data_IF_365854488208
#
_entry.id   IF_365854488208
#
_cell.length_a   1.000
_cell.length_b   1.000
_cell.length_c   1.000
_cell.angle_alpha   90.00
_cell.angle_beta   90.00
_cell.angle_gamma   90.00
#
_symmetry.space_group_name_H-M   'P 1'
#
loop_
_entity.id
_entity.type
_entity.pdbx_description
1 polymer ?
#
# COMPACT_ATOMS: atom_id res chain seq x y z
N UNK A 1 35.52 -15.30 -10.37
CA UNK A 1 34.54 -16.49 -11.25
C UNK A 1 32.98 -15.74 -11.17
N UNK A 2 33.06 -16.05 -12.08
CA UNK A 2 31.47 -15.59 -13.00
C UNK A 2 30.53 -16.41 -12.15
N UNK A 3 29.66 -16.44 -10.96
CA UNK A 3 28.78 -17.26 -10.73
C UNK A 3 27.59 -17.08 -11.81
N UNK A 4 27.27 -18.66 -11.97
CA UNK A 4 26.47 -18.49 -13.05
C UNK A 4 24.52 -18.49 -12.39
N UNK A 5 24.15 -17.35 -12.30
CA UNK A 5 23.27 -17.40 -11.55
C UNK A 5 22.27 -18.02 -11.77
N UNK A 6 21.99 -18.77 -13.01
CA UNK A 6 20.88 -19.61 -13.19
C UNK A 6 21.17 -20.88 -12.46
N UNK A 7 22.31 -21.57 -12.41
CA UNK A 7 22.71 -22.56 -11.79
C UNK A 7 22.65 -22.50 -10.11
N UNK A 8 22.89 -21.29 -9.72
CA UNK A 8 22.69 -20.85 -8.04
C UNK A 8 20.90 -21.23 -8.36
N UNK A 9 20.01 -20.64 -8.90
CA UNK A 9 18.55 -20.99 -8.68
C UNK A 9 18.07 -22.51 -8.77
N UNK A 10 18.49 -22.75 -10.17
CA UNK A 10 17.93 -24.18 -10.20
C UNK A 10 17.88 -24.92 -9.25
N UNK A 11 19.45 -24.78 -8.13
CA UNK A 11 19.78 -26.00 -7.33
C UNK A 11 19.15 -25.63 -6.13
N UNK A 12 18.32 -23.99 -5.73
CA UNK A 12 17.14 -24.06 -4.75
C UNK A 12 15.82 -24.40 -5.40
N UNK A 13 15.55 -24.42 -6.48
CA UNK A 13 14.33 -24.79 -6.96
C UNK A 13 13.78 -26.05 -6.77
N UNK A 14 14.95 -27.04 -7.12
CA UNK A 14 14.74 -28.68 -6.80
C UNK A 14 14.65 -28.39 -5.23
N UNK A 15 15.13 -27.83 -4.22
CA UNK A 15 14.67 -27.70 -2.73
C UNK A 15 13.62 -27.09 -1.98
N UNK A 16 12.81 -26.10 -3.04
CA UNK A 16 11.91 -25.61 -2.15
C UNK A 16 11.16 -26.00 -1.97
N UNK A 17 10.21 -25.14 -1.11
CA UNK A 17 8.53 -25.51 -0.93
C UNK A 17 7.59 -25.66 -2.16
N UNK A 18 6.76 -26.49 -2.41
CA UNK A 18 5.88 -27.13 -3.99
C UNK A 18 5.23 -25.99 -3.29
N UNK A 19 4.68 -25.05 -2.77
CA UNK A 19 3.72 -24.13 -2.21
C UNK A 19 4.19 -22.63 -2.91
N UNK A 20 5.78 -22.71 -3.18
CA UNK A 20 6.70 -21.51 -3.33
C UNK A 20 6.26 -20.77 -4.91
N UNK A 21 5.66 -19.74 -5.33
CA UNK A 21 5.41 -19.17 -6.96
C UNK A 21 6.00 -19.22 -7.01
N UNK A 22 7.60 -19.10 -6.98
CA UNK A 22 8.78 -19.15 -8.62
C UNK A 22 9.25 -20.48 -8.79
N UNK A 23 9.05 -21.58 -7.65
CA UNK A 23 8.88 -23.27 -7.93
C UNK A 23 7.69 -23.11 -8.96
N UNK A 24 6.35 -22.91 -8.37
CA UNK A 24 5.47 -23.35 -9.31
C UNK A 24 5.67 -22.95 -10.71
N UNK A 25 5.74 -21.31 -10.84
CA UNK A 25 6.05 -20.74 -11.93
C UNK A 25 6.77 -21.66 -12.99
N UNK A 26 8.27 -22.09 -12.52
CA UNK A 26 9.07 -22.77 -13.07
C UNK A 26 8.64 -23.84 -13.81
N UNK A 27 8.06 -24.81 -12.93
CA UNK A 27 7.67 -25.82 -13.45
C UNK A 27 6.17 -25.98 -14.35
N UNK A 28 5.58 -25.17 -13.66
CA UNK A 28 4.24 -25.14 -15.15
C UNK A 28 4.69 -24.08 -15.98
N UNK A 29 5.82 -23.63 -16.75
CA UNK A 29 6.42 -22.46 -17.40
C UNK A 29 5.20 -21.65 -17.66
N UNK A 30 5.01 -20.35 -15.94
CA UNK A 30 4.10 -19.41 -16.26
C UNK A 30 5.27 -18.56 -16.19
N UNK A 31 5.03 -16.99 -16.80
CA UNK A 31 5.92 -15.74 -17.33
C UNK A 31 6.22 -15.44 -16.09
N UNK A 32 5.70 -15.45 -14.83
CA UNK A 32 6.45 -14.77 -13.50
C UNK A 32 7.73 -15.28 -13.44
N UNK A 33 8.38 -16.71 -13.70
CA UNK A 33 9.33 -17.14 -13.61
C UNK A 33 10.47 -16.30 -14.34
N UNK A 34 10.06 -16.42 -15.83
CA UNK A 34 11.34 -15.50 -16.60
C UNK A 34 11.04 -14.04 -16.17
N UNK A 35 10.01 -13.49 -16.07
CA UNK A 35 9.84 -11.95 -15.21
C UNK A 35 10.81 -11.75 -14.05
N UNK A 36 10.65 -13.26 -13.45
CA UNK A 36 11.57 -13.07 -11.90
C UNK A 36 13.47 -12.95 -12.30
N UNK A 37 13.54 -13.93 -12.86
CA UNK A 37 14.78 -13.66 -13.60
C UNK A 37 15.46 -12.32 -14.44
N UNK A 38 14.59 -11.79 -15.24
CA UNK A 38 15.02 -9.75 -15.72
C UNK A 38 14.93 -9.02 -14.36
N UNK A 39 13.92 -9.66 -13.34
CA UNK A 39 14.07 -8.93 -12.40
C UNK A 39 15.73 -9.27 -11.29
N UNK A 40 15.79 -10.04 -11.16
CA UNK A 40 17.41 -11.06 -10.42
C UNK A 40 18.03 -10.11 -11.12
N UNK A 41 18.32 -10.37 -12.70
CA UNK A 41 20.07 -9.30 -12.96
C UNK A 41 19.94 -7.80 -13.09
N UNK A 42 18.49 -7.60 -12.82
CA UNK A 42 18.67 -5.71 -12.26
C UNK A 42 19.14 -5.82 -10.70
N UNK A 43 18.89 -6.63 -10.50
CA UNK A 43 19.35 -6.19 -8.72
C UNK A 43 20.70 -7.12 -8.49
N UNK A 44 21.25 -8.14 -9.07
CA UNK A 44 22.72 -8.45 -9.17
C UNK A 44 23.80 -7.88 -9.37
N UNK A 45 23.32 -6.47 -9.80
CA UNK A 45 24.36 -5.41 -10.25
C UNK A 45 24.51 -4.01 -8.99
N UNK A 46 23.39 -4.24 -8.22
CA UNK A 46 23.67 -3.44 -7.53
C UNK A 46 23.26 -3.95 -5.83
N UNK A 47 23.24 -5.29 -5.90
CA UNK A 47 23.53 -5.50 -4.44
C UNK A 47 24.52 -6.57 -4.36
N UNK A 48 25.03 -7.20 -3.26
CA UNK A 48 26.38 -8.02 -3.24
C UNK A 48 26.12 -9.40 -3.07
N UNK A 49 27.06 -10.43 -2.88
CA UNK A 49 26.33 -11.84 -2.88
C UNK A 49 25.76 -12.00 -1.76
N UNK A 50 26.23 -11.48 -0.47
CA UNK A 50 25.47 -12.09 0.88
C UNK A 50 24.10 -11.41 0.56
N UNK A 51 23.81 -10.60 -0.15
CA UNK A 51 22.47 -9.80 -0.33
C UNK A 51 21.56 -10.54 -0.97
N UNK A 52 22.25 -10.74 -1.75
CA UNK A 52 21.55 -11.35 -3.32
C UNK A 52 21.41 -13.13 -2.37
N UNK A 53 22.15 -13.77 -2.05
CA UNK A 53 21.92 -14.81 -1.38
C UNK A 53 20.58 -14.53 -0.26
N UNK A 54 20.72 -14.05 0.52
CA UNK A 54 19.92 -13.76 1.34
C UNK A 54 18.22 -13.13 1.12
N UNK A 55 17.85 -12.59 -0.31
CA UNK A 55 17.28 -12.54 -0.91
C UNK A 55 16.23 -14.01 -2.01
N UNK A 56 17.40 -15.05 -1.87
CA UNK A 56 16.92 -15.88 -2.77
C UNK A 56 16.21 -17.11 -1.93
N UNK A 57 17.32 -16.93 -0.30
CA UNK A 57 17.01 -17.92 0.47
C UNK A 57 15.74 -17.74 0.81
N UNK A 58 15.98 -16.15 1.90
CA UNK A 58 15.11 -15.87 3.15
C UNK A 58 13.63 -15.18 2.54
N UNK A 59 14.27 -13.88 1.29
CA UNK A 59 12.72 -13.43 1.12
C UNK A 59 12.21 -14.28 -0.01
N UNK A 60 12.60 -14.43 -1.31
CA UNK A 60 12.08 -15.24 -2.04
C UNK A 60 11.64 -16.68 -1.41
N UNK A 61 12.16 -17.37 -0.20
CA UNK A 61 11.94 -18.16 0.19
C UNK A 61 11.83 -19.58 -0.52
N UNK A 62 13.29 -19.61 -1.58
CA UNK A 62 13.89 -20.93 -1.82
C UNK A 62 14.73 -22.11 -1.06
N UNK A 63 15.04 -21.22 0.11
CA UNK A 63 15.56 -22.30 1.02
C UNK A 63 15.10 -22.61 2.25
N UNK A 64 13.58 -22.11 2.26
CA UNK A 64 12.57 -21.98 3.57
C UNK A 64 11.65 -22.52 3.02
N UNK A 65 10.46 -23.13 4.29
CA UNK A 65 9.25 -23.19 4.25
C UNK A 65 8.48 -22.16 3.59
N UNK A 66 7.65 -22.20 2.64
CA UNK A 66 6.98 -21.24 2.47
C UNK A 66 5.85 -20.86 3.04
N UNK A 67 5.73 -19.33 3.41
CA UNK A 67 4.72 -18.70 3.99
C UNK A 67 4.67 -17.64 3.24
N UNK A 68 2.99 -17.57 2.74
CA UNK A 68 2.29 -16.57 1.71
C UNK A 68 2.42 -15.52 2.31
N UNK A 69 2.24 -15.09 3.36
CA UNK A 69 2.26 -13.41 4.13
C UNK A 69 3.63 -13.03 4.26
N UNK A 70 5.00 -13.52 4.82
CA UNK A 70 6.34 -13.05 4.29
C UNK A 70 6.42 -13.19 2.84
N UNK A 71 5.95 -13.98 2.15
CA UNK A 71 6.86 -13.86 1.02
C UNK A 71 6.29 -12.68 -0.02
N UNK A 72 4.42 -12.14 0.55
CA UNK A 72 3.87 -10.81 -0.33
C UNK A 72 4.45 -9.95 0.28
N UNK A 73 4.72 -9.75 1.94
CA UNK A 73 5.68 -8.93 2.24
C UNK A 73 7.06 -8.52 1.35
N UNK A 74 7.75 -9.54 1.54
CA UNK A 74 9.26 -9.63 0.81
C UNK A 74 9.16 -9.12 -0.88
N UNK A 75 8.59 -9.74 -1.88
CA UNK A 75 8.20 -9.66 -2.69
C UNK A 75 7.54 -8.39 -3.13
N UNK A 76 6.83 -7.63 -2.48
CA UNK A 76 6.02 -5.86 -2.34
C UNK A 76 7.23 -4.96 -2.12
N UNK A 77 8.72 -5.64 -1.11
CA UNK A 77 9.63 -4.83 -1.15
C UNK A 77 10.27 -4.84 -2.29
N UNK A 78 10.73 -6.01 -2.25
CA UNK A 78 11.87 -6.23 -4.01
C UNK A 78 10.86 -5.58 -5.09
N UNK A 79 9.47 -5.59 -5.44
CA UNK A 79 9.09 -4.71 -6.20
C UNK A 79 9.57 -3.20 -6.90
N UNK A 80 9.10 -3.22 -5.43
CA UNK A 80 10.07 -1.31 -5.31
C UNK A 80 11.17 -1.09 -5.55
N UNK A 81 12.29 -1.72 -4.96
CA UNK A 81 13.26 -1.68 -5.18
C UNK A 81 13.90 -2.03 -6.41
N UNK A 82 13.03 -2.85 -7.49
CA UNK A 82 13.43 -2.94 -8.72
C UNK A 82 13.16 -2.03 -9.57
N UNK A 83 11.81 -1.60 -9.43
CA UNK A 83 11.17 -0.18 -9.80
C UNK A 83 12.62 0.71 -9.91
N UNK A 84 12.55 1.25 -8.65
CA UNK A 84 13.61 2.31 -8.44
C UNK A 84 14.93 2.32 -9.23
N UNK A 85 15.85 0.79 -8.81
CA UNK A 85 16.98 0.46 -9.54
C UNK A 85 17.03 0.78 -11.39
N UNK A 86 15.59 0.69 -11.85
CA UNK A 86 15.26 0.72 -13.49
C UNK A 86 15.45 2.44 -13.34
N UNK A 87 14.61 2.84 -12.89
CA UNK A 87 14.09 4.46 -12.96
C UNK A 87 15.00 5.27 -12.72
N UNK A 88 15.46 5.34 -11.26
CA UNK A 88 16.08 6.09 -10.47
C UNK A 88 17.28 5.80 -9.75
N UNK A 89 18.24 5.26 -10.30
CA UNK A 89 19.40 4.49 -9.63
C UNK A 89 20.30 6.00 -9.24
N UNK A 90 20.21 6.60 -8.91
CA UNK A 90 21.47 7.88 -8.95
C UNK A 90 21.46 7.73 -7.36
N UNK A 91 22.43 7.51 -7.07
CA UNK A 91 22.84 7.41 -5.71
C UNK A 91 22.11 6.35 -4.97
N UNK A 92 21.39 5.34 -5.65
CA UNK A 92 20.44 4.05 -4.53
C UNK A 92 21.59 3.88 -3.57
N UNK A 93 20.63 3.06 -2.45
CA UNK A 93 21.28 2.98 -1.33
C UNK A 93 20.27 1.96 -1.02
N UNK A 94 20.59 0.42 -0.76
CA UNK A 94 20.00 -0.66 -0.40
C UNK A 94 19.68 -0.41 1.59
N UNK A 95 18.34 -0.62 2.23
CA UNK A 95 19.13 -0.52 3.71
C UNK A 95 19.64 0.83 4.09
N UNK A 96 19.49 1.51 4.06
CA UNK A 96 20.01 2.93 4.18
C UNK A 96 20.14 3.31 5.68
N UNK A 97 21.38 3.22 6.49
CA UNK A 97 21.46 3.19 8.07
C UNK A 97 21.62 5.14 8.37
N UNK A 98 20.22 5.69 9.14
CA UNK A 98 20.11 6.41 9.74
C UNK A 98 19.93 6.63 11.29
N UNK A 99 19.11 6.12 11.91
CA UNK A 99 18.63 6.38 13.33
C UNK A 99 18.39 4.89 14.12
N UNK A 100 19.28 4.09 13.83
CA UNK A 100 19.87 2.72 14.66
C UNK A 100 19.80 1.56 13.86
N UNK A 101 18.78 0.36 14.38
CA UNK A 101 19.19 -0.94 13.93
C UNK A 101 18.19 -1.40 12.60
N UNK A 102 17.41 -0.47 12.35
CA UNK A 102 15.94 -0.29 11.39
C UNK A 102 16.38 0.47 10.61
N UNK A 103 16.17 0.11 9.30
CA UNK A 103 16.57 0.82 8.08
C UNK A 103 15.32 1.09 7.54
N UNK A 104 15.32 1.54 6.93
CA UNK A 104 13.92 1.81 5.39
C UNK A 104 14.49 1.46 4.08
N UNK A 105 13.64 0.47 3.54
CA UNK A 105 14.06 -0.61 2.44
C UNK A 105 15.12 0.16 1.46
N UNK A 106 15.09 1.35 1.28
CA UNK A 106 16.06 2.00 0.26
C UNK A 106 16.00 3.86 0.53
N UNK A 107 17.04 4.45 -0.19
CA UNK A 107 17.11 5.50 -0.41
C UNK A 107 17.57 5.91 -2.05
N UNK A 108 17.47 6.83 -2.75
CA UNK A 108 18.10 7.08 -3.68
C UNK A 108 17.90 8.87 -3.98
N UNK A 109 18.90 9.56 -4.66
CA UNK A 109 18.79 10.96 -5.25
C UNK A 109 18.39 11.11 -6.32
N UNK A 110 17.05 12.43 -5.76
CA UNK A 110 16.08 12.60 -6.76
C UNK A 110 15.87 14.35 -7.02
N UNK A 111 16.65 14.88 -8.00
CA UNK A 111 16.32 16.51 -7.79
C UNK A 111 16.53 17.52 -6.71
N UNK A 112 17.68 16.89 -6.47
CA UNK A 112 18.62 17.21 -5.19
C UNK A 112 18.18 16.71 -3.64
N UNK A 113 17.34 16.09 -4.01
CA UNK A 113 16.53 15.63 -2.60
C UNK A 113 16.98 13.87 -2.49
N UNK A 114 17.09 13.42 -1.32
CA UNK A 114 17.16 12.29 -1.48
C UNK A 114 15.77 11.27 -0.69
N UNK A 115 15.21 10.52 -1.39
CA UNK A 115 14.16 9.80 -1.25
C UNK A 115 14.24 8.47 -0.25
N UNK A 116 13.51 8.75 0.73
CA UNK A 116 13.39 7.25 1.17
C UNK A 116 12.29 6.73 1.51
N UNK A 117 12.47 5.08 1.02
CA UNK A 117 11.35 4.41 0.90
C UNK A 117 10.86 2.95 1.84
N UNK A 118 9.73 3.11 2.80
CA UNK A 118 9.64 1.95 3.70
C UNK A 118 8.65 1.08 3.08
N UNK A 119 8.62 -0.08 2.85
CA UNK A 119 7.57 -0.70 2.21
C UNK A 119 6.52 -1.61 3.33
N UNK A 120 5.57 -1.41 3.21
CA UNK A 120 4.90 -2.41 4.14
C UNK A 120 3.91 -3.40 2.96
N UNK A 121 2.99 -4.04 4.15
CA UNK A 121 2.18 -5.38 3.16
C UNK A 121 0.84 -5.85 4.23
N UNK A 122 -0.04 -5.55 4.85
CA UNK A 122 -0.87 -6.41 5.43
C UNK A 122 -0.66 -7.76 5.32
N UNK A 123 -0.60 -7.70 6.13
CA UNK A 123 -1.44 -9.82 6.58
C UNK A 123 -2.56 -9.93 6.41
N UNK A 124 -3.28 -10.54 5.54
CA UNK A 124 -4.41 -10.56 5.06
C UNK A 124 -5.46 -11.98 5.88
N UNK A 125 -4.32 -12.78 6.02
CA UNK A 125 -4.49 -14.36 6.63
C UNK A 125 -5.81 -14.42 7.60
N UNK A 126 -5.99 -13.73 8.44
CA UNK A 126 -7.20 -13.89 9.53
C UNK A 126 -8.31 -13.03 8.68
N UNK A 127 -8.20 -12.30 7.87
CA UNK A 127 -9.40 -11.26 7.06
C UNK A 127 -10.02 -12.61 6.05
N UNK A 128 -8.98 -13.10 5.41
CA UNK A 128 -9.40 -13.77 4.07
C UNK A 128 -10.14 -15.45 5.13
N UNK A 129 -9.52 -15.36 5.98
CA UNK A 129 -10.17 -16.70 6.48
C UNK A 129 -11.88 -15.97 7.56
N UNK A 130 -12.12 -15.01 8.04
CA UNK A 130 -13.01 -14.76 8.38
C UNK A 130 -14.75 -14.32 7.25
N UNK A 131 -13.83 -14.10 5.87
CA UNK A 131 -14.53 -14.15 4.78
C UNK A 131 -14.61 -15.20 4.14
N UNK A 132 -14.62 -16.38 4.76
CA UNK A 132 -15.17 -17.51 4.31
C UNK A 132 -16.42 -18.10 5.45
N UNK A 133 -16.55 -17.34 6.11
CA UNK A 133 -17.81 -17.82 7.10
C UNK A 133 -18.94 -17.38 6.55
N UNK A 134 -19.70 -18.20 6.42
CA UNK A 134 -21.22 -17.90 6.21
C UNK A 134 -22.22 -16.94 6.85
N UNK A 135 -21.56 -15.45 7.73
CA UNK A 135 -22.15 -14.77 8.77
C UNK A 135 -22.37 -13.52 8.27
N UNK A 136 -22.90 -12.69 8.72
CA UNK A 136 -23.27 -11.10 8.39
C UNK A 136 -21.78 -10.61 9.33
N UNK A 137 -20.96 -9.95 8.15
CA UNK A 137 -19.88 -8.88 8.69
C UNK A 137 -20.26 -7.69 9.58
N UNK A 138 -19.58 -7.46 11.07
CA UNK A 138 -19.96 -5.62 11.07
C UNK A 138 -18.25 -5.34 10.71
N UNK A 139 -18.37 -4.43 10.57
CA UNK A 139 -16.81 -3.74 10.41
C UNK A 139 -16.71 -1.93 10.39
N UNK A 140 -16.51 -1.76 11.82
CA UNK A 140 -16.56 -1.04 12.51
C UNK A 140 -14.85 -0.30 12.88
N UNK A 141 -14.74 0.84 12.77
CA UNK A 141 -13.27 1.37 12.79
C UNK A 141 -13.20 1.24 14.42
N UNK A 142 -11.86 0.46 14.47
CA UNK A 142 -11.03 0.11 15.94
C UNK A 142 -11.31 1.30 16.74
N UNK A 143 -11.06 2.16 15.98
CA UNK A 143 -10.35 3.52 16.87
C UNK A 143 -11.69 4.06 17.61
N UNK A 144 -13.23 3.54 17.80
CA UNK A 144 -14.39 4.02 18.54
C UNK A 144 -14.45 3.35 19.70
N UNK A 145 -14.36 4.94 21.02
CA UNK A 145 -14.38 4.39 22.30
C UNK A 145 -15.48 3.60 22.89
N UNK A 146 -15.38 2.58 23.81
CA UNK A 146 -16.00 1.48 24.25
C UNK A 146 -15.92 0.29 22.74
N UNK A 147 -15.29 0.76 21.70
CA UNK A 147 -15.08 -0.37 20.40
C UNK A 147 -16.10 -1.43 20.62
N UNK A 148 -15.23 -2.80 21.86
CA UNK A 148 -16.22 -3.85 22.32
C UNK A 148 -17.23 -3.70 22.73
N UNK A 149 -17.64 -2.97 23.69
CA UNK A 149 -18.97 -2.86 23.86
C UNK A 149 -19.72 -1.94 22.54
N UNK A 150 -19.70 -1.60 22.34
CA UNK A 150 -21.09 -1.17 20.95
C UNK A 150 -20.80 -2.36 19.91
N UNK A 151 -19.37 -2.96 19.44
CA UNK A 151 -19.71 -4.00 18.64
C UNK A 151 -20.46 -5.21 19.12
N UNK A 152 -20.05 -5.49 20.73
CA UNK A 152 -21.37 -6.39 21.14
C UNK A 152 -22.93 -6.25 21.08
N UNK A 153 -23.12 -4.36 21.39
CA UNK A 153 -24.68 -4.07 21.24
C UNK A 153 -25.38 -4.62 19.55
N UNK A 154 -24.24 -3.94 18.89
CA UNK A 154 -24.75 -4.15 17.65
C UNK A 154 -24.68 -5.54 17.22
N UNK A 155 -23.99 -6.31 17.66
CA UNK A 155 -24.10 -7.71 17.14
C UNK A 155 -25.11 -8.91 17.98
N UNK A 156 -25.59 -8.08 18.98
CA UNK A 156 -27.01 -8.39 19.76
C UNK A 156 -28.36 -7.79 19.17
N UNK A 157 -28.31 -6.85 18.54
CA UNK A 157 -29.32 -6.02 17.33
C UNK A 157 -29.13 -6.57 16.32
N UNK A 158 -28.52 -7.25 15.94
CA UNK A 158 -28.88 -7.93 14.50
C UNK A 158 -28.62 -9.71 14.84
N UNK A 159 -28.38 -10.33 15.56
CA UNK A 159 -28.30 -11.33 15.26
C UNK A 159 -30.17 -12.14 15.65
N UNK A 160 -31.00 -11.08 16.34
CA UNK A 160 -32.37 -11.93 16.00
C UNK A 160 -32.87 -11.57 14.77
N UNK A 161 -32.44 -10.56 13.99
CA UNK A 161 -33.14 -10.48 12.54
C UNK A 161 -32.32 -10.54 11.71
N UNK A 162 -30.80 -11.74 11.84
CA UNK A 162 -30.42 -12.57 10.48
C UNK A 162 -31.28 -12.97 9.54
N UNK A 163 -31.54 -12.63 8.26
CA UNK A 163 -31.69 -13.43 7.46
C UNK A 163 -31.29 -14.64 7.68
N UNK A 164 -32.87 -16.03 6.72
CA UNK A 164 -31.60 -16.88 6.79
C UNK A 164 -30.98 -17.47 5.93
N UNK A 165 -30.23 -16.65 5.30
CA UNK A 165 -28.55 -16.68 4.18
C UNK A 165 -27.51 -16.95 5.27
N UNK A 166 -27.56 -16.05 6.84
CA UNK A 166 -26.24 -16.18 7.19
C UNK A 166 -26.64 -16.89 8.55
N UNK A 167 -25.66 -17.71 9.27
CA UNK A 167 -25.34 -18.37 10.29
C UNK A 167 -25.13 -17.76 11.66
N UNK A 168 -24.72 -16.16 11.55
CA UNK A 168 -24.30 -15.60 12.95
C UNK A 168 -24.05 -14.27 12.14
N UNK A 169 -23.22 -13.27 13.42
CA UNK A 169 -23.08 -12.11 13.35
C UNK A 169 -21.63 -12.09 13.69
N UNK A 170 -20.63 -11.89 13.01
CA UNK A 170 -19.28 -11.81 13.06
C UNK A 170 -18.88 -10.55 13.02
N UNK A 171 -17.67 -9.86 13.88
CA UNK A 171 -16.92 -8.78 13.37
C UNK A 171 -15.83 -9.41 12.63
N UNK A 172 -15.85 -8.28 11.30
CA UNK A 172 -14.63 -8.14 10.84
C UNK A 172 -13.89 -7.15 11.36
N UNK A 173 -12.36 -7.66 11.52
CA UNK A 173 -11.60 -6.38 11.88
C UNK A 173 -11.21 -5.86 11.00
N UNK A 174 -10.65 -4.49 11.17
CA UNK A 174 -10.20 -3.28 10.49
C UNK A 174 -8.69 -3.26 10.81
N UNK A 175 -8.02 -2.78 9.36
CA UNK A 175 -6.25 -2.59 9.17
C UNK A 175 -6.17 -0.89 9.95
N UNK A 176 -6.45 -0.07 10.15
CA UNK A 176 -6.98 0.85 10.80
C UNK A 176 -5.89 1.25 12.04
N UNK A 177 -5.63 0.38 12.74
CA UNK A 177 -4.43 -0.19 13.86
C UNK A 177 -3.09 -0.29 13.29
N UNK A 178 -2.92 -1.39 11.93
CA UNK A 178 -2.08 -1.74 11.39
C UNK A 178 -1.58 -0.44 10.33
N UNK A 179 -2.24 0.21 9.82
CA UNK A 179 -2.06 1.64 9.77
C UNK A 179 -0.92 2.68 10.70
N UNK A 180 -1.91 2.55 12.06
CA UNK A 180 -1.06 3.34 12.61
C UNK A 180 0.24 3.00 13.29
N UNK A 181 0.26 1.85 13.04
CA UNK A 181 1.50 0.91 13.35
C UNK A 181 2.68 1.02 12.18
N UNK A 182 2.07 1.22 10.91
CA UNK A 182 3.01 1.14 9.78
C UNK A 182 3.53 2.85 9.79
N UNK A 183 3.02 3.34 10.13
CA UNK A 183 3.13 5.31 9.98
C UNK A 183 4.67 5.69 10.99
N UNK A 184 4.30 4.90 12.57
CA UNK A 184 4.60 4.90 13.33
C UNK A 184 6.48 4.64 13.28
N UNK A 185 6.03 3.36 12.58
CA UNK A 185 7.50 2.32 12.43
C UNK A 185 8.33 3.10 11.51
N UNK A 186 7.89 3.76 10.08
CA UNK A 186 8.15 4.10 9.13
C UNK A 186 8.97 5.26 9.93
N UNK A 187 8.07 6.42 10.58
CA UNK A 187 8.73 7.62 10.92
C UNK A 187 9.84 7.24 11.53
N UNK A 188 10.06 6.30 12.65
CA UNK A 188 11.07 5.40 13.41
C UNK A 188 12.37 5.41 12.68
N UNK A 189 12.26 4.62 11.82
CA UNK A 189 13.14 4.32 10.12
C UNK A 189 13.69 5.71 9.40
N UNK A 190 12.95 6.46 9.44
CA UNK A 190 13.28 7.72 8.21
C UNK A 190 14.37 8.75 9.32
N UNK A 191 14.85 9.03 8.16
CA UNK A 191 15.54 10.58 8.59
C UNK A 191 14.54 11.59 8.90
N UNK A 192 15.60 12.78 9.44
CA UNK A 192 14.01 13.81 9.98
C UNK A 192 13.57 14.41 8.26
N UNK A 193 12.43 14.82 8.12
CA UNK A 193 11.40 15.10 6.88
C UNK A 193 12.45 16.23 6.77
N UNK A 194 12.75 17.35 6.16
CA UNK A 194 13.37 18.71 6.10
C UNK A 194 13.55 18.92 4.38
N UNK A 195 13.96 20.02 3.95
CA UNK A 195 14.72 20.68 2.53
C UNK A 195 15.58 19.34 2.01
N UNK A 196 16.24 18.16 2.69
CA UNK A 196 16.99 16.93 2.08
C UNK A 196 16.14 15.95 2.25
N UNK A 197 15.29 15.48 2.69
CA UNK A 197 14.94 14.29 2.81
C UNK A 197 13.15 14.35 2.29
N UNK A 198 12.79 13.45 1.49
CA UNK A 198 11.94 13.03 1.10
C UNK A 198 11.09 11.26 1.39
N UNK A 199 10.34 11.43 2.55
CA UNK A 199 10.00 10.00 2.91
C UNK A 199 8.40 9.67 2.63
N UNK A 200 8.81 8.01 1.94
CA UNK A 200 7.35 7.94 1.46
C UNK A 200 7.14 6.17 2.36
N UNK A 201 6.36 5.67 2.64
CA UNK A 201 6.09 4.80 3.17
C UNK A 201 5.06 3.96 1.93
N UNK A 202 5.15 3.14 1.28
CA UNK A 202 4.85 2.49 0.55
C UNK A 202 3.68 0.76 1.18
N UNK A 203 2.52 1.24 0.65
CA UNK A 203 1.85 0.14 1.45
C UNK A 203 0.71 -0.89 0.10
N UNK A 204 1.73 -1.81 0.23
CA UNK A 204 1.19 -3.30 -1.11
C UNK A 204 -0.51 -4.17 -0.68
N UNK A 205 -1.16 -3.50 -1.60
CA UNK A 205 -2.08 -4.10 -1.13
C UNK A 205 -2.91 -5.45 -1.90
N UNK A 206 -4.09 -6.23 -2.02
CA UNK A 206 -4.56 -7.08 -2.79
C UNK A 206 -5.62 -6.75 -3.47
N UNK A 207 -6.49 -5.54 -3.23
CA UNK A 207 -7.68 -5.50 -4.20
C UNK A 207 -7.82 -3.78 -4.44
N UNK A 208 -8.37 -3.38 -5.29
CA UNK A 208 -9.30 -1.69 -5.21
C UNK A 208 -9.78 -1.91 -3.92
N UNK A 209 -11.09 -2.45 -4.21
CA UNK A 209 -10.90 -2.34 -2.12
C UNK A 209 -10.72 -2.09 -0.99
N UNK A 210 -9.74 -2.71 -1.11
CA UNK A 210 -8.40 -2.39 -0.31
C UNK A 210 -7.94 -0.91 -0.15
N UNK A 211 -7.39 -0.59 -1.51
CA UNK A 211 -7.21 1.25 -1.69
C UNK A 211 -8.04 2.03 -1.11
N UNK A 212 -9.38 1.54 -1.25
CA UNK A 212 -10.09 2.77 -0.81
C UNK A 212 -10.40 2.36 0.69
N UNK A 213 -10.40 1.75 1.39
CA UNK A 213 -10.52 1.17 2.50
C UNK A 213 -9.13 2.32 3.38
N UNK A 214 -7.80 2.27 2.50
CA UNK A 214 -6.57 2.21 2.96
C UNK A 214 -6.31 4.17 2.65
N UNK A 215 -7.28 4.69 1.69
CA UNK A 215 -7.80 6.03 1.74
C UNK A 215 -8.35 6.48 2.36
N UNK A 216 -9.84 5.83 3.17
CA UNK A 216 -10.23 5.87 4.40
C UNK A 216 -9.78 5.94 5.50
N UNK A 217 -8.67 5.36 5.95
CA UNK A 217 -7.83 5.20 6.96
C UNK A 217 -6.87 6.25 6.96
N UNK A 218 -5.97 7.03 5.75
CA UNK A 218 -5.46 7.90 5.87
C UNK A 218 -6.48 9.35 5.80
N UNK A 219 -7.30 9.32 5.13
CA UNK A 219 -7.89 11.17 4.89
C UNK A 219 -9.33 11.09 5.47
N UNK A 220 -10.07 9.71 5.84
CA UNK A 220 -11.75 9.76 6.59
C UNK A 220 -11.68 10.30 7.59
N UNK A 221 -12.86 9.96 8.41
CA UNK A 221 -13.18 10.70 9.76
C UNK A 221 -12.22 10.71 10.68
N UNK A 222 -11.30 11.78 11.33
CA UNK A 222 -10.23 11.40 11.88
C UNK A 222 -8.98 10.64 11.47
N UNK A 223 -8.92 10.30 10.34
CA UNK A 223 -7.98 9.38 9.51
C UNK A 223 -6.47 10.59 9.88
N UNK A 224 -5.42 9.32 9.43
CA UNK A 224 -4.06 9.69 9.49
C UNK A 224 -3.03 11.26 9.65
N UNK A 225 -4.03 11.63 8.13
CA UNK A 225 -3.65 12.71 7.91
C UNK A 225 -4.33 13.74 7.97
N UNK A 226 -5.71 13.79 8.99
CA UNK A 226 -6.73 14.42 9.21
C UNK A 226 -6.13 15.48 10.49
N UNK A 227 -6.77 16.76 10.80
CA UNK A 227 -6.43 17.64 12.06
C UNK A 227 -6.77 16.52 13.60
N UNK A 228 -7.89 15.67 13.72
CA UNK A 228 -8.30 14.73 14.34
C UNK A 228 -7.76 13.74 14.25
N UNK A 229 -6.43 13.50 13.91
CA UNK A 229 -5.83 11.86 13.40
C UNK A 229 -5.82 11.10 15.21
N UNK A 230 -6.34 9.79 14.86
CA UNK A 230 -5.94 8.58 15.40
C UNK A 230 -4.72 8.35 15.87
N UNK A 231 -3.72 8.95 14.84
CA UNK A 231 -2.36 8.52 15.08
C UNK A 231 -1.99 10.19 15.88
N UNK A 232 -1.31 9.98 16.81
CA UNK A 232 -0.42 11.98 17.29
C UNK A 232 0.45 12.17 16.24
N UNK A 233 0.40 13.26 16.03
CA UNK A 233 1.40 13.86 14.74
C UNK A 233 2.43 13.14 14.61
N UNK A 234 2.88 14.27 16.19
CA UNK A 234 4.67 13.49 16.44
C UNK A 234 5.06 11.88 16.35
N UNK A 235 4.27 10.92 16.23
CA UNK A 235 4.41 9.64 16.18
C UNK A 235 4.84 9.25 14.60
N UNK A 236 4.59 9.99 13.43
CA UNK A 236 4.57 10.10 12.36
C UNK A 236 5.11 11.36 11.11
N UNK A 237 5.71 12.58 12.07
CA UNK A 237 6.42 13.78 11.88
C UNK A 237 7.14 13.15 10.65
N UNK A 238 8.05 12.39 10.47
CA UNK A 238 9.44 12.37 9.69
C UNK A 238 8.40 11.76 8.04
N UNK A 239 7.30 11.15 8.36
CA UNK A 239 6.47 10.91 6.87
C UNK A 239 5.69 11.64 6.62
N UNK A 240 6.07 11.65 4.83
CA UNK A 240 5.67 12.69 3.72
C UNK A 240 4.96 12.74 3.12
N UNK A 241 4.65 11.42 2.36
CA UNK A 241 3.81 10.68 1.50
C UNK A 241 3.46 9.55 1.75
N UNK A 242 2.19 8.74 1.69
CA UNK A 242 1.90 7.45 1.68
C UNK A 242 1.78 6.96 0.19
N UNK A 243 2.69 6.27 -0.48
CA UNK A 243 1.93 5.01 -1.86
C UNK A 243 0.87 4.26 -1.51
N UNK A 244 -0.33 4.15 -2.00
CA UNK A 244 -0.82 3.03 -2.03
C UNK A 244 -0.59 2.19 -3.63
N UNK A 245 0.06 0.85 -3.53
CA UNK A 245 -0.14 0.00 -4.36
C UNK A 245 -0.69 -1.04 -4.45
N UNK A 246 -1.34 -1.78 -5.47
CA UNK A 246 -1.45 -3.01 -5.93
C UNK A 246 -0.32 -4.44 -6.46
N UNK A 247 0.73 -4.01 -5.88
CA UNK A 247 1.54 -4.88 -6.08
C UNK A 247 1.54 -6.06 -5.72
N UNK A 248 0.72 -6.43 -3.80
CA UNK A 248 0.34 -7.53 -3.61
C UNK A 248 -0.39 -8.64 -4.50
N UNK A 249 -1.38 -8.02 -4.69
CA UNK A 249 -2.25 -8.51 -5.86
C UNK A 249 -1.44 -8.82 -7.10
N UNK A 250 -0.93 -8.59 -7.87
CA UNK A 250 0.04 -9.11 -8.36
C UNK A 250 0.84 -10.16 -8.52
N UNK A 251 1.37 -10.45 -7.31
CA UNK A 251 2.31 -11.62 -6.70
C UNK A 251 1.32 -13.17 -6.16
N UNK A 252 0.22 -11.84 -5.80
CA UNK A 252 -0.46 -13.45 -4.89
C UNK A 252 -1.46 -14.31 -6.16
N UNK A 253 -1.70 -13.30 -7.48
CA UNK A 253 -2.64 -13.44 -8.57
C UNK A 253 -1.87 -13.95 -9.63
N UNK A 254 -0.41 -13.93 -9.73
CA UNK A 254 0.41 -14.09 -10.76
C UNK A 254 -0.07 -14.78 -12.35
N UNK A 255 -0.75 -16.04 -11.70
CA UNK A 255 -0.73 -16.61 -12.95
C UNK A 255 -2.45 -16.57 -13.62
N UNK A 256 -2.65 -14.96 -13.18
CA UNK A 256 -4.07 -14.32 -13.77
C UNK A 256 -3.94 -13.74 -14.86
N UNK A 257 -2.70 -12.69 -14.59
CA UNK A 257 -2.18 -11.85 -15.28
C UNK A 257 -0.93 -12.28 -16.30
N UNK A 258 -1.44 -11.20 -17.75
CA UNK A 258 -0.62 -11.56 -18.53
C UNK A 258 0.82 -10.62 -19.00
N UNK A 259 0.15 -9.05 -17.60
CA UNK A 259 1.52 -8.18 -17.30
C UNK A 259 2.44 -8.96 -16.61
N UNK A 260 3.72 -8.01 -16.53
CA UNK A 260 4.77 -8.07 -15.68
C UNK A 260 4.88 -7.71 -14.60
N UNK A 261 3.71 -8.76 -13.15
CA UNK A 261 4.10 -8.34 -12.06
C UNK A 261 5.23 -7.67 -11.41
N UNK A 262 6.03 -8.23 -11.62
CA UNK A 262 7.23 -7.70 -11.11
C UNK A 262 7.78 -6.11 -11.57
N UNK A 263 7.16 -5.71 -12.32
CA UNK A 263 6.96 -4.25 -12.74
C UNK A 263 5.94 -3.56 -12.07
N UNK A 264 6.66 -2.69 -11.00
CA UNK A 264 5.69 -1.34 -9.90
C UNK A 264 4.75 -0.98 -11.22
N UNK A 265 5.01 -0.28 -12.13
CA UNK A 265 4.18 0.02 -13.26
C UNK A 265 3.12 0.14 -14.13
N UNK A 266 3.07 -1.32 -13.37
CA UNK A 266 2.18 -2.30 -14.38
C UNK A 266 1.12 -2.56 -13.32
N UNK A 267 1.07 -1.95 -11.96
CA UNK A 267 0.27 -1.78 -10.84
C UNK A 267 -0.45 -0.47 -10.69
N UNK A 268 -1.36 -0.12 -9.88
CA UNK A 268 -2.04 1.15 -9.53
C UNK A 268 -1.00 1.58 -8.78
N UNK A 269 -0.79 2.53 -8.52
CA UNK A 269 0.44 2.93 -7.73
C UNK A 269 -0.39 4.62 -7.78
N UNK A 270 -0.75 5.38 -6.18
CA UNK A 270 -1.20 6.64 -6.07
C UNK A 270 -0.29 7.18 -4.69
N UNK A 271 0.09 7.81 -4.97
CA UNK A 271 1.05 8.95 -3.78
C UNK A 271 0.69 9.77 -3.54
N UNK A 272 0.16 9.50 -1.99
CA UNK A 272 -0.40 10.73 -1.12
C UNK A 272 0.45 11.49 -0.31
N UNK A 273 0.57 12.74 -0.72
CA UNK A 273 1.72 13.88 0.44
C UNK A 273 0.51 14.39 1.52
N UNK A 274 0.88 14.02 2.64
CA UNK A 274 0.47 15.21 3.78
C UNK A 274 -0.19 16.24 3.68
N UNK A 275 -1.31 16.25 3.75
CA UNK A 275 -1.98 17.79 2.95
C UNK A 275 -1.38 19.06 4.41
N UNK A 276 -0.92 19.00 5.41
CA UNK A 276 -0.28 19.65 6.09
C UNK A 276 1.23 20.21 5.51
N UNK A 277 1.71 19.14 4.58
CA UNK A 277 3.00 19.40 3.59
C UNK A 277 2.78 20.39 2.50
N UNK A 278 1.33 20.15 2.31
CA UNK A 278 1.52 21.03 0.56
C UNK A 278 1.77 22.77 0.52
N UNK A 279 1.89 23.09 1.86
CA UNK A 279 2.34 24.79 1.99
C UNK A 279 3.43 25.06 1.92
N UNK A 280 4.33 24.00 1.87
CA UNK A 280 5.79 23.86 2.28
C UNK A 280 6.67 23.97 0.97
N UNK A 281 8.44 23.75 1.43
CA UNK A 281 9.63 23.50 0.32
C UNK A 281 9.03 21.76 0.07
N UNK A 282 8.95 21.23 1.03
CA UNK A 282 8.46 19.52 0.80
C UNK A 282 7.03 19.67 -0.16
N UNK A 283 5.74 20.52 -0.20
CA UNK A 283 4.62 20.29 -1.17
C UNK A 283 5.23 20.63 -2.12
N UNK A 284 5.78 21.68 -2.12
CA UNK A 284 6.72 22.30 -3.63
C UNK A 284 7.14 20.95 -4.50
N UNK A 285 8.22 20.97 -3.69
CA UNK A 285 9.09 18.98 -4.13
C UNK A 285 7.93 18.44 -4.76
N UNK A 286 7.11 17.79 -4.03
CA UNK A 286 5.96 16.94 -4.05
C UNK A 286 5.69 17.14 -5.33
N UNK A 287 4.64 18.44 -6.03
CA UNK A 287 3.84 18.81 -7.00
C UNK A 287 4.47 18.93 -7.89
N UNK A 288 6.09 19.48 -8.19
CA UNK A 288 7.46 19.61 -8.84
C UNK A 288 7.98 18.38 -9.47
N UNK A 289 8.11 17.56 -8.86
CA UNK A 289 9.34 16.41 -8.89
C UNK A 289 8.76 15.13 -8.49
N UNK A 290 7.79 15.14 -7.83
CA UNK A 290 7.72 13.65 -7.03
C UNK A 290 6.45 13.08 -7.51
N UNK A 291 5.10 14.04 -7.87
CA UNK A 291 3.67 12.97 -7.91
C UNK A 291 3.40 12.51 -9.29
N UNK A 292 4.64 12.58 -9.52
CA UNK A 292 5.09 11.18 -10.91
C UNK A 292 5.51 10.24 -10.94
N UNK A 293 6.78 10.06 -9.76
CA UNK A 293 7.84 9.38 -9.62
C UNK A 293 7.22 7.93 -9.76
N UNK A 294 5.75 7.65 -10.00
CA UNK A 294 5.27 6.22 -9.82
C UNK A 294 4.59 5.87 -10.60
N UNK A 295 4.33 6.71 -11.59
CA UNK A 295 3.31 7.36 -13.21
C UNK A 295 2.40 8.18 -12.94
N UNK A 296 1.60 8.36 -13.49
CA UNK A 296 0.71 9.50 -13.78
C UNK A 296 -0.54 9.44 -13.38
N UNK A 297 -0.99 8.06 -12.67
CA UNK A 297 -2.10 7.54 -11.93
C UNK A 297 -2.27 8.71 -11.10
N UNK A 298 -1.56 9.16 -9.99
CA UNK A 298 -1.99 9.92 -8.84
C UNK A 298 -2.11 11.37 -9.31
N UNK A 299 -1.65 11.82 -10.53
CA UNK A 299 -2.03 13.31 -11.12
C UNK A 299 -3.86 13.07 -11.52
N UNK A 300 -4.00 12.04 -12.43
CA UNK A 300 -5.10 12.06 -12.93
C UNK A 300 -6.48 11.67 -11.87
N UNK A 301 -5.81 10.83 -10.59
CA UNK A 301 -7.13 10.44 -9.41
C UNK A 301 -6.68 12.09 -8.42
N UNK A 302 -6.17 13.05 -8.10
CA UNK A 302 -6.30 14.61 -7.75
C UNK A 302 -7.20 15.23 -8.59
N UNK A 303 -6.98 15.16 -10.31
CA UNK A 303 -7.48 15.83 -10.69
C UNK A 303 -9.09 15.56 -10.85
N UNK A 304 -9.55 14.41 -10.63
CA UNK A 304 -10.78 13.49 -10.41
C UNK A 304 -11.43 14.13 -9.06
N UNK A 305 -10.24 13.89 -8.05
CA UNK A 305 -11.10 14.53 -6.57
C UNK A 305 -11.30 16.26 -7.23
N UNK A 306 -10.56 16.76 -7.74
CA UNK A 306 -10.62 18.44 -7.49
C UNK A 306 -12.11 18.56 -8.08
N UNK A 307 -12.42 17.85 -9.67
CA UNK A 307 -13.33 17.70 -10.36
C UNK A 307 -14.48 17.32 -9.72
N UNK A 308 -14.98 16.18 -8.53
CA UNK A 308 -15.69 16.30 -7.50
C UNK A 308 -15.98 17.28 -6.82
N UNK A 309 -15.05 18.03 -6.20
CA UNK A 309 -14.88 18.93 -4.80
C UNK A 309 -15.76 20.02 -5.69
N UNK A 310 -15.27 20.67 -6.88
CA UNK A 310 -16.01 21.94 -7.71
C UNK A 310 -17.18 21.30 -7.83
N UNK A 311 -17.56 20.10 -8.69
CA UNK A 311 -18.66 19.77 -8.87
C UNK A 311 -20.04 20.12 -7.29
N UNK A 312 -19.28 19.53 -6.27
CA UNK A 312 -19.88 19.54 -4.67
C UNK A 312 -20.59 20.67 -4.53
N UNK A 313 -19.33 22.17 -4.39
CA UNK A 313 -19.45 23.41 -4.06
C UNK A 313 -20.42 23.55 -4.81
N UNK A 314 -20.53 23.61 -6.42
CA UNK A 314 -21.28 24.14 -7.44
C UNK A 314 -22.92 23.49 -6.38
N UNK A 315 -23.22 22.55 -5.75
CA UNK A 315 -24.00 21.46 -5.51
C UNK A 315 -24.53 22.38 -4.42
N UNK A 316 -24.12 22.94 -3.33
CA UNK A 316 -23.73 23.34 -2.68
C UNK A 316 -24.40 25.01 -2.47
N UNK A 317 -23.83 25.62 -3.67
CA UNK A 317 -24.48 27.13 -3.49
C UNK A 317 -25.56 26.88 -4.29
N UNK A 318 -26.11 26.05 -4.82
CA UNK A 318 -27.32 26.18 -5.07
C UNK A 318 -28.38 26.06 -4.15
N UNK A 319 -28.24 24.68 -2.86
CA UNK A 319 -29.16 24.07 -1.97
C UNK A 319 -28.29 25.09 -0.48
N UNK A 320 -27.56 26.00 -0.22
CA UNK A 320 -26.94 26.18 1.27
C UNK A 320 -28.39 27.04 1.46
N UNK A 321 -29.44 27.64 1.04
CA UNK A 321 -30.22 28.37 1.34
C UNK A 321 -31.47 27.92 1.93
N UNK A 322 -31.20 25.91 2.00
CA UNK A 322 -32.70 25.49 2.24
C UNK A 322 -32.37 25.04 3.50
N UNK A 323 -32.50 25.28 4.54
CA UNK A 323 -32.42 24.97 6.45
C UNK A 323 -32.55 23.63 6.82
N UNK A 324 -33.22 22.72 5.74
CA UNK A 324 -33.38 21.00 6.21
C UNK A 324 -32.26 20.74 5.25
N UNK A 325 -31.22 20.97 4.34
CA UNK A 325 -29.97 20.26 3.80
C UNK A 325 -29.07 21.31 4.78
N UNK A 326 -28.87 22.01 5.86
CA UNK A 326 -27.46 22.80 5.81
C UNK A 326 -27.08 22.04 7.00
N UNK A 327 -27.97 21.28 8.08
CA UNK A 327 -27.83 20.17 8.51
C UNK A 327 -27.05 19.16 8.54
N UNK A 328 -27.50 18.31 7.17
CA UNK A 328 -27.07 17.09 6.61
C UNK A 328 -25.55 16.66 6.30
N UNK A 329 -25.02 18.28 6.22
CA UNK A 329 -23.57 18.51 4.90
C UNK A 329 -22.59 18.76 5.60
N UNK A 330 -22.89 19.55 6.81
CA UNK A 330 -21.90 19.86 7.65
C UNK A 330 -20.55 19.56 8.30
N UNK A 331 -20.55 17.99 7.95
CA UNK A 331 -19.26 17.45 8.16
C UNK A 331 -18.48 16.91 7.87
N UNK A 332 -18.71 17.32 6.02
CA UNK A 332 -17.74 16.43 4.87
C UNK A 332 -17.29 17.12 3.56
N UNK A 333 -16.39 18.35 3.84
CA UNK A 333 -15.63 19.33 2.84
C UNK A 333 -14.33 18.81 2.17
N UNK A 334 -14.48 17.42 2.46
CA UNK A 334 -14.03 16.29 1.16
C UNK A 334 -14.98 15.55 0.98
N UNK A 335 -15.22 15.12 -0.13
CA UNK A 335 -16.01 13.98 -0.73
C UNK A 335 -15.77 12.63 -0.07
N UNK A 336 -15.35 11.96 0.51
CA UNK A 336 -15.19 10.43 1.16
C UNK A 336 -15.47 10.08 1.37
N UNK A 337 -15.81 9.30 -0.29
CA UNK A 337 -16.70 8.07 -0.37
C UNK A 337 -15.52 6.77 0.19
N UNK A 338 -16.44 5.90 0.96
CA UNK A 338 -15.56 4.64 0.94
C UNK A 338 -15.23 4.39 -0.66
N UNK A 339 -15.81 4.40 -1.50
CA UNK A 339 -15.54 3.82 -2.87
C UNK A 339 -14.44 4.58 -3.53
N UNK A 340 -14.17 5.83 -3.26
CA UNK A 340 -13.21 6.76 -3.95
C UNK A 340 -12.95 6.24 -5.02
N UNK A 341 -11.85 5.75 -4.68
CA UNK A 341 -10.77 4.93 -5.78
C UNK A 341 -11.62 4.17 -6.92
N UNK A 342 -12.37 3.18 -6.03
CA UNK A 342 -13.32 2.42 -7.15
C UNK A 342 -13.77 3.10 -8.32
N UNK A 343 -14.40 4.44 -7.70
CA UNK A 343 -15.06 4.94 -8.93
C UNK A 343 -14.08 5.98 -9.91
N UNK A 344 -13.12 6.08 -9.02
CA UNK A 344 -12.17 6.80 -10.30
C UNK A 344 -12.37 5.80 -11.24
N UNK A 345 -11.54 4.40 -10.47
CA UNK A 345 -10.62 3.31 -11.64
C UNK A 345 -11.90 2.94 -12.18
N UNK A 346 -13.17 2.85 -11.96
CA UNK A 346 -14.12 2.89 -13.16
C UNK A 346 -14.75 3.66 -14.30
N UNK A 347 -14.93 5.47 -13.73
CA UNK A 347 -14.51 6.38 -14.59
C UNK A 347 -13.34 6.24 -15.73
N UNK A 348 -12.15 5.70 -15.76
CA UNK A 348 -11.12 5.73 -16.31
C UNK A 348 -11.60 4.46 -17.67
N UNK A 349 -12.62 3.10 -17.07
CA UNK A 349 -12.54 2.38 -18.12
C UNK A 349 -13.53 2.95 -18.92
N UNK A 350 -14.54 3.49 -18.62
CA UNK A 350 -15.29 4.41 -19.56
C UNK A 350 -14.82 5.12 -20.39
N UNK A 351 -13.96 5.78 -19.86
CA UNK A 351 -13.12 6.76 -21.02
C UNK A 351 -12.02 6.20 -22.49
N UNK A 352 -11.98 4.66 -22.37
CA UNK A 352 -10.82 3.83 -22.78
C UNK A 352 -12.00 3.22 -23.75
#
# INVERSE_FOLDING_TARGET
MSININEMIKERLEKADDKNPIKISYENKFRYYNDFLEMLDTLYKSLDYDEMKDLLDNKIRLASKYNEAQYLQNVSEINVLYYILRKYNNRFVYEPKYNGNKNPECCFEHNGKIINIEVKCPDLTKRIESERHNTLKICMPERIPEYKTIVNEVKEILKPNICNNYIDVEEQSRLDNKLKDYVTGASDKFPISDDTNFNILAVSLDAVSDLDEWYSYIFGNEGVFTNNSFVPAERYKNLDAILLTTSMCGHKRYSKFTENVWLLEETINLLFLDPKKQKTETGKFYFDDVITLFGDLTVSFLEFQLDLDKKSQSDWEKVKNNPDLQQAKWNEQKLISVMMISEFLNKLKEEN
#
